data_IF_070489942245
#
_entry.id   IF_070489942245
#
_cell.length_a   1.000
_cell.length_b   1.000
_cell.length_c   1.000
_cell.angle_alpha   90.00
_cell.angle_beta   90.00
_cell.angle_gamma   90.00
#
_symmetry.space_group_name_H-M   'P 1'
#
loop_
_entity.id
_entity.type
_entity.pdbx_description
1 polymer ?
#
# COMPACT_ATOMS: atom_id res chain seq x y z
N UNK A 1 5.27 14.02 -13.09
CA UNK A 1 4.25 13.58 -11.69
C UNK A 1 3.39 12.60 -12.36
N UNK A 2 3.33 11.48 -12.09
CA UNK A 2 2.18 11.19 -12.53
C UNK A 2 0.93 11.03 -11.79
N UNK A 3 0.19 11.55 -12.61
CA UNK A 3 -1.02 11.92 -12.06
C UNK A 3 -2.26 10.27 -12.51
N UNK A 4 -2.27 9.81 -10.93
CA UNK A 4 -3.53 8.61 -11.21
C UNK A 4 -5.10 9.18 -11.43
N UNK A 5 -5.71 8.92 -12.52
CA UNK A 5 -6.68 9.07 -12.65
C UNK A 5 -7.92 9.16 -12.15
N UNK A 6 -8.79 9.77 -11.99
CA UNK A 6 -9.50 9.60 -11.37
C UNK A 6 -10.80 8.64 -10.83
N UNK A 7 -10.80 7.91 -12.33
CA UNK A 7 -11.37 6.45 -12.25
C UNK A 7 -10.29 5.71 -11.32
N UNK A 8 -8.96 5.55 -11.96
CA UNK A 8 -8.20 4.36 -10.95
C UNK A 8 -8.00 4.80 -9.55
N UNK A 9 -8.25 6.25 -9.11
CA UNK A 9 -8.65 6.62 -7.86
C UNK A 9 -9.82 6.06 -6.87
N UNK A 10 -11.16 5.95 -7.85
CA UNK A 10 -12.06 5.13 -7.07
C UNK A 10 -11.96 3.78 -7.30
N UNK A 11 -11.55 3.24 -8.04
CA UNK A 11 -11.58 1.94 -8.51
C UNK A 11 -10.34 0.98 -7.15
N UNK A 12 -9.77 1.73 -6.25
CA UNK A 12 -8.43 1.15 -5.42
C UNK A 12 -9.19 1.91 -4.32
N UNK A 13 -10.02 3.07 -4.04
CA UNK A 13 -11.02 3.00 -2.52
C UNK A 13 -11.87 2.08 -2.56
N UNK A 14 -12.69 1.54 -3.77
CA UNK A 14 -13.70 0.40 -3.90
C UNK A 14 -12.89 -0.91 -3.00
N UNK A 15 -11.96 -0.75 -3.93
CA UNK A 15 -11.13 -2.21 -3.12
C UNK A 15 -10.93 -2.27 -1.59
N UNK A 16 -10.39 -1.00 -1.16
CA UNK A 16 -10.07 -1.12 0.34
C UNK A 16 -11.34 -1.22 0.77
N UNK A 17 -12.65 -0.18 0.39
CA UNK A 17 -13.67 -0.58 0.85
C UNK A 17 -13.68 -2.08 1.23
N UNK A 18 -13.72 -3.23 -0.04
CA UNK A 18 -14.11 -4.26 -0.30
C UNK A 18 -12.75 -5.24 0.94
N UNK A 19 -11.78 -4.57 1.24
CA UNK A 19 -10.45 -5.61 2.08
C UNK A 19 -10.80 -5.25 3.46
N UNK A 20 -11.88 -3.47 3.80
CA UNK A 20 -11.77 -3.25 5.37
C UNK A 20 -12.99 -4.04 5.30
N UNK A 21 -13.72 -4.73 4.90
CA UNK A 21 -15.21 -5.01 4.92
C UNK A 21 -14.92 -6.60 5.23
N UNK A 22 -13.73 -7.22 5.35
CA UNK A 22 -13.20 -8.66 5.32
C UNK A 22 -12.60 -8.35 6.42
N UNK A 23 -12.14 -7.57 7.11
CA UNK A 23 -11.58 -7.23 8.42
C UNK A 23 -12.44 -7.94 9.75
N UNK A 24 -11.92 -9.04 10.35
CA UNK A 24 -12.52 -9.37 11.39
C UNK A 24 -12.09 -9.32 12.28
N UNK A 25 -11.20 -8.20 12.73
CA UNK A 25 -10.76 -7.88 14.43
C UNK A 25 -9.73 -8.27 14.91
N UNK A 26 -9.45 -9.69 14.14
CA UNK A 26 -8.46 -10.47 14.86
C UNK A 26 -7.08 -10.06 13.99
N UNK A 27 -6.08 -9.13 14.89
CA UNK A 27 -4.77 -8.72 13.91
C UNK A 27 -4.38 -9.69 13.30
N UNK A 28 -4.26 -10.95 13.50
CA UNK A 28 -3.47 -11.87 13.28
C UNK A 28 -4.07 -12.46 11.86
N UNK A 29 -5.16 -12.40 11.39
CA UNK A 29 -6.10 -12.66 10.41
C UNK A 29 -6.35 -11.62 9.11
N UNK A 30 -6.22 -10.22 9.96
CA UNK A 30 -6.11 -9.54 9.45
C UNK A 30 -5.24 -8.95 8.75
N UNK A 31 -3.73 -9.40 9.57
CA UNK A 31 -2.31 -8.92 8.58
C UNK A 31 -2.35 -8.95 7.43
N UNK A 32 -2.31 -9.70 6.50
CA UNK A 32 -2.73 -9.68 5.27
C UNK A 32 -3.72 -8.56 4.24
N UNK A 33 -4.26 -8.57 4.56
CA UNK A 33 -5.13 -7.73 4.49
C UNK A 33 -5.00 -6.35 4.71
N UNK A 34 -4.51 -5.96 5.63
CA UNK A 34 -4.28 -4.78 6.05
C UNK A 34 -2.84 -4.42 5.24
N UNK A 35 -2.00 -5.53 5.54
CA UNK A 35 -1.01 -5.15 4.53
C UNK A 35 -1.37 -4.78 2.90
N UNK A 36 -2.06 -5.38 2.17
CA UNK A 36 -3.16 -5.15 0.98
C UNK A 36 -3.46 -3.68 1.10
N UNK A 37 -4.53 -3.02 2.19
CA UNK A 37 -4.66 -1.86 2.45
C UNK A 37 -3.88 -0.56 2.37
N UNK A 38 -2.23 -1.00 3.19
CA UNK A 38 -1.79 -0.03 3.35
C UNK A 38 -0.71 -0.05 1.75
N UNK A 39 -0.63 -1.01 1.07
CA UNK A 39 -0.35 -0.96 -0.11
C UNK A 39 -0.88 0.21 -1.24
N UNK A 40 -2.23 0.15 -0.85
CA UNK A 40 -2.78 0.83 -2.11
C UNK A 40 -3.17 1.89 -1.62
N UNK A 41 -3.43 2.38 -0.48
CA UNK A 41 -3.05 3.59 0.30
C UNK A 41 -1.43 4.29 0.00
N UNK A 42 -0.53 3.59 -0.09
CA UNK A 42 0.43 4.32 -0.31
C UNK A 42 0.52 4.49 -2.61
N UNK A 43 0.19 3.66 -2.78
CA UNK A 43 -0.26 4.28 -4.90
C UNK A 43 -1.50 5.12 -4.64
N UNK A 44 -1.97 5.22 -3.97
CA UNK A 44 -3.18 6.75 -3.63
C UNK A 44 -2.48 7.79 -3.46
N UNK A 45 -1.11 8.03 -2.29
CA UNK A 45 -0.75 8.75 -1.78
C UNK A 45 0.36 9.34 -2.46
N UNK A 46 1.10 7.89 -3.24
CA UNK A 46 2.39 8.61 -3.98
C UNK A 46 3.37 7.90 -3.55
N UNK A 47 3.20 7.57 -1.73
CA UNK A 47 4.36 7.38 -0.97
C UNK A 47 5.09 6.02 -1.03
N UNK A 48 6.30 6.32 -1.59
CA UNK A 48 7.34 4.95 -2.01
C UNK A 48 6.91 3.64 -0.86
N UNK A 49 7.08 2.43 -1.49
CA UNK A 49 6.93 1.36 -0.35
C UNK A 49 8.42 1.24 0.94
N UNK A 50 8.34 1.31 1.77
CA UNK A 50 9.29 1.09 3.10
C UNK A 50 10.58 0.04 2.18
N UNK A 51 10.27 -1.03 1.12
CA UNK A 51 10.89 -1.37 0.82
C UNK A 51 11.64 -1.08 -0.52
N UNK A 52 12.56 0.33 0.17
CA UNK A 52 13.45 0.53 -0.90
C UNK A 52 14.60 -0.23 -0.52
N UNK A 53 15.12 -1.54 -1.30
CA UNK A 53 16.35 -1.72 -1.28
C UNK A 53 17.19 -0.91 -0.39
N UNK A 54 17.60 -0.24 0.23
CA UNK A 54 19.03 1.03 0.50
C UNK A 54 20.06 0.02 -0.10
N UNK A 55 20.25 0.15 -1.07
CA UNK A 55 21.61 -0.25 -1.82
C UNK A 55 22.22 0.90 -1.20
N UNK A 56 23.03 -0.07 0.14
CA UNK A 56 24.24 0.21 0.96
C UNK A 56 25.39 0.05 -0.23
N UNK A 57 25.34 1.55 -0.51
CA UNK A 57 26.81 1.36 -1.72
C UNK A 57 27.50 1.48 -0.62
N UNK A 58 28.37 0.09 0.28
CA UNK A 58 28.99 0.52 0.64
C UNK A 58 30.46 1.57 0.01
N UNK A 59 30.68 2.97 0.85
CA UNK A 59 31.82 3.69 0.85
C UNK A 59 32.95 2.80 1.39
N UNK A 60 33.36 1.53 0.88
CA UNK A 60 34.60 0.82 0.82
C UNK A 60 35.31 2.07 0.15
N UNK A 61 35.76 2.76 1.52
CA UNK A 61 37.38 3.17 0.99
C UNK A 61 38.05 1.97 0.85
#
# INVERSE_FOLDING_TARGET
MSQLSPQMKEELLAEIKSLESQLTGNMMDDMDIRGRIHNIKMKLEGVKPVDSFVDCIGCGS
#
